data_IF_844492871860
#
_entry.id   IF_844492871860
#
_cell.length_a   1.000
_cell.length_b   1.000
_cell.length_c   1.000
_cell.angle_alpha   90.00
_cell.angle_beta   90.00
_cell.angle_gamma   90.00
#
_symmetry.space_group_name_H-M   'P 1'
#
loop_
_entity.id
_entity.type
_entity.pdbx_description
1 polymer ?
#
# COMPACT_ATOMS: atom_id res chain seq x y z
N UNK A 1 7.17 -14.80 17.08
CA UNK A 1 5.84 -15.84 17.62
C UNK A 1 5.51 -14.73 18.81
N UNK A 2 6.17 -14.09 19.55
CA UNK A 2 5.41 -12.86 20.15
C UNK A 2 3.70 -11.76 19.53
N UNK A 3 4.23 -11.45 18.66
CA UNK A 3 3.47 -10.89 18.05
C UNK A 3 2.59 -11.05 16.60
N UNK A 4 3.07 -11.60 15.64
CA UNK A 4 2.47 -12.07 14.57
C UNK A 4 2.44 -14.04 14.47
N UNK A 5 1.46 -14.67 14.18
CA UNK A 5 0.92 -15.79 14.16
C UNK A 5 1.37 -16.56 13.26
N UNK A 6 1.23 -16.11 12.22
CA UNK A 6 1.38 -16.62 10.77
C UNK A 6 2.96 -17.27 10.06
N UNK A 7 3.55 -17.14 11.00
CA UNK A 7 4.92 -17.87 10.09
C UNK A 7 5.43 -18.47 11.35
N UNK A 8 5.07 -20.16 10.83
CA UNK A 8 5.77 -21.43 11.31
C UNK A 8 5.86 -22.00 9.71
N UNK A 9 6.91 -22.27 8.98
CA UNK A 9 6.20 -23.00 7.77
C UNK A 9 6.42 -24.34 7.95
N UNK A 10 6.67 -25.03 9.21
CA UNK A 10 6.76 -26.48 9.46
C UNK A 10 5.57 -26.72 11.16
N UNK A 11 4.17 -26.35 11.11
CA UNK A 11 3.64 -27.58 11.66
C UNK A 11 3.22 -28.55 11.10
N UNK A 12 4.30 -29.49 11.59
CA UNK A 12 4.05 -30.93 11.41
C UNK A 12 2.71 -31.43 12.63
N UNK A 13 2.12 -32.30 11.62
CA UNK A 13 0.51 -33.14 12.61
C UNK A 13 -0.85 -31.76 11.96
N UNK A 14 -1.23 -31.24 10.90
CA UNK A 14 -2.46 -30.97 10.57
C UNK A 14 -2.99 -31.94 9.06
N UNK A 15 -3.66 -32.97 9.10
CA UNK A 15 -3.83 -33.38 7.86
C UNK A 15 -4.45 -32.63 6.56
N UNK A 16 -3.16 -32.82 5.53
CA UNK A 16 -3.49 -31.86 4.55
C UNK A 16 -4.17 -32.36 3.41
N UNK A 17 -5.51 -32.08 4.07
CA UNK A 17 -6.33 -31.59 2.37
C UNK A 17 -5.97 -30.33 2.02
N UNK A 18 -5.24 -31.11 1.29
CA UNK A 18 -4.53 -29.63 -0.37
C UNK A 18 -5.41 -29.53 -0.83
N UNK A 19 -5.78 -27.92 -0.10
CA UNK A 19 -7.21 -26.90 -1.23
C UNK A 19 -5.67 -26.86 -2.46
N UNK A 20 -6.21 -27.52 -3.46
CA UNK A 20 -6.12 -27.19 -4.90
C UNK A 20 -6.88 -26.04 -5.24
N UNK A 21 -6.30 -25.16 -5.13
CA UNK A 21 -7.18 -23.22 -5.83
C UNK A 21 -6.58 -24.35 -7.47
N UNK A 22 -7.92 -24.52 -8.06
CA UNK A 22 -7.68 -24.83 -9.69
C UNK A 22 -7.31 -23.37 -10.57
N UNK A 23 -7.35 -22.41 -9.67
CA UNK A 23 -6.81 -21.12 -10.15
C UNK A 23 -5.49 -20.67 -10.51
N UNK A 24 -4.52 -20.44 -11.16
CA UNK A 24 -2.68 -20.93 -10.93
C UNK A 24 -2.54 -19.76 -10.06
N UNK A 25 -1.72 -19.72 -9.21
CA UNK A 25 -1.44 -18.46 -8.88
C UNK A 25 -0.77 -17.72 -9.71
N UNK A 26 -1.59 -16.35 -9.69
CA UNK A 26 -1.72 -15.08 -10.34
C UNK A 26 0.25 -14.97 -10.60
N UNK A 27 0.91 -14.54 -11.79
CA UNK A 27 2.34 -14.18 -11.53
C UNK A 27 2.45 -12.35 -10.97
N UNK A 28 3.27 -12.26 -9.89
CA UNK A 28 3.09 -10.99 -9.33
C UNK A 28 2.67 -9.62 -9.96
N UNK A 29 3.39 -9.92 -11.19
CA UNK A 29 3.40 -9.09 -12.29
C UNK A 29 3.09 -9.34 -13.74
N UNK A 30 1.72 -8.67 -14.02
CA UNK A 30 1.61 -9.42 -15.25
C UNK A 30 1.65 -8.26 -16.76
N UNK A 31 2.90 -8.40 -17.70
CA UNK A 31 3.47 -7.88 -18.90
C UNK A 31 1.84 -6.88 -19.31
N UNK A 32 1.20 -7.34 -19.38
CA UNK A 32 -0.52 -6.87 -20.19
C UNK A 32 -1.07 -6.01 -19.40
N UNK A 33 -0.82 -6.09 -17.83
CA UNK A 33 -1.29 -5.57 -16.83
C UNK A 33 -0.05 -3.87 -16.99
N UNK A 34 0.78 -3.98 -17.59
CA UNK A 34 1.94 -2.83 -16.98
C UNK A 34 1.27 -1.32 -17.98
N UNK A 35 0.36 -1.42 -18.90
CA UNK A 35 0.00 -0.87 -20.42
C UNK A 35 -1.34 -0.76 -19.54
N UNK A 36 -1.73 -1.48 -19.13
CA UNK A 36 -3.37 -0.94 -18.47
C UNK A 36 -3.05 -0.21 -16.93
N UNK A 37 -3.31 1.15 -17.42
CA UNK A 37 -3.51 1.98 -16.19
C UNK A 37 -4.87 1.60 -15.24
N UNK A 38 -4.44 0.59 -14.80
CA UNK A 38 -5.66 -0.12 -13.60
C UNK A 38 -5.46 0.88 -12.46
N UNK A 39 -6.32 1.46 -12.30
CA UNK A 39 -6.37 1.87 -11.00
C UNK A 39 -6.68 1.39 -9.84
N UNK A 40 -5.04 0.65 -9.49
CA UNK A 40 -5.02 -0.71 -8.56
C UNK A 40 -5.27 -0.72 -7.02
N UNK A 41 -6.01 0.56 -6.78
CA UNK A 41 -6.86 0.46 -5.48
C UNK A 41 -8.72 1.04 -5.71
N UNK A 42 -8.87 1.32 -7.27
CA UNK A 42 -10.26 2.04 -7.26
C UNK A 42 -10.67 1.96 -6.04
N UNK A 43 -10.87 2.92 -5.09
CA UNK A 43 -10.73 2.58 -3.76
C UNK A 43 -12.07 3.25 -3.62
N UNK A 44 -12.91 2.58 -3.36
CA UNK A 44 -14.19 2.00 -3.41
C UNK A 44 -14.69 3.85 -2.40
N UNK A 45 -14.28 3.78 -1.32
CA UNK A 45 -14.13 5.25 -0.65
C UNK A 45 -14.35 6.97 -1.48
N UNK A 46 -12.82 6.58 -2.17
CA UNK A 46 -13.29 7.73 -3.47
C UNK A 46 -13.93 7.89 -4.02
N UNK A 47 -14.66 6.43 -4.43
CA UNK A 47 -15.72 6.38 -5.44
C UNK A 47 -16.64 6.86 -5.36
N UNK A 48 -17.18 6.13 -3.85
CA UNK A 48 -18.36 7.01 -2.72
C UNK A 48 -18.28 7.99 -2.94
N UNK A 49 -17.09 9.13 -2.57
CA UNK A 49 -17.25 10.65 -2.03
C UNK A 49 -17.36 11.20 -3.34
N UNK A 50 -16.63 10.89 -4.00
CA UNK A 50 -16.69 12.05 -5.59
C UNK A 50 -18.28 11.51 -6.77
N UNK A 51 -18.73 10.57 -6.06
CA UNK A 51 -20.38 10.02 -6.52
C UNK A 51 -21.03 11.22 -5.57
N UNK A 52 -20.92 11.35 -4.21
CA UNK A 52 -21.73 11.84 -3.22
C UNK A 52 -21.50 13.97 -3.64
N UNK A 53 -20.56 14.14 -3.53
CA UNK A 53 -19.58 15.70 -4.50
C UNK A 53 -20.58 15.66 -5.97
N UNK A 54 -20.76 14.46 -7.02
CA UNK A 54 -21.76 15.21 -8.23
C UNK A 54 -23.13 15.05 -7.68
N UNK A 55 -23.29 14.00 -7.18
CA UNK A 55 -24.92 13.95 -6.37
C UNK A 55 -25.47 15.30 -5.63
N UNK A 56 -24.21 16.29 -4.87
CA UNK A 56 -24.43 17.16 -4.46
C UNK A 56 -24.45 18.53 -5.27
N UNK A 57 -23.77 18.71 -6.29
CA UNK A 57 -23.84 19.97 -7.42
C UNK A 57 -25.20 19.65 -8.32
N UNK A 58 -25.54 17.94 -8.57
CA UNK A 58 -26.57 17.95 -9.17
C UNK A 58 -27.91 18.56 -8.72
N UNK A 59 -27.95 18.35 -6.89
CA UNK A 59 -28.56 18.67 -6.29
C UNK A 59 -28.87 20.15 -6.07
N UNK A 60 -27.95 20.76 -5.99
CA UNK A 60 -28.12 22.48 -5.78
C UNK A 60 -27.43 23.16 -7.09
N UNK A 61 -27.66 22.75 -8.21
CA UNK A 61 -27.64 22.98 -10.16
C UNK A 61 -29.21 24.10 -9.36
N UNK A 62 -30.04 23.19 -9.36
CA UNK A 62 -31.79 23.97 -9.55
C UNK A 62 -31.79 24.97 -8.66
N UNK A 63 -31.53 25.57 -7.88
CA UNK A 63 -31.78 26.05 -6.90
C UNK A 63 -30.63 27.33 -6.91
N UNK A 64 -29.50 27.17 -7.75
CA UNK A 64 -28.53 28.41 -7.76
C UNK A 64 -28.40 28.46 -9.51
N UNK A 65 -29.02 28.24 -10.38
CA UNK A 65 -28.88 28.24 -11.55
C UNK A 65 -30.25 29.46 -11.59
N UNK A 66 -31.51 29.44 -11.09
CA UNK A 66 -32.71 30.31 -10.98
C UNK A 66 -33.54 29.76 -12.20
N UNK A 67 -33.57 28.12 -12.21
CA UNK A 67 -34.09 27.77 -13.31
C UNK A 67 -35.63 27.65 -13.21
N UNK A 68 -36.14 27.43 -11.71
CA UNK A 68 -37.51 27.43 -11.75
C UNK A 68 -38.24 28.63 -11.34
N UNK A 69 -37.74 29.69 -11.95
CA UNK A 69 -38.10 31.22 -12.02
C UNK A 69 -37.87 31.52 -13.63
N UNK A 70 -38.19 30.72 -14.45
CA UNK A 70 -38.38 30.85 -15.67
C UNK A 70 -39.97 30.42 -16.39
N UNK A 71 -39.78 31.92 -17.25
CA UNK A 71 -41.29 31.44 -18.07
C UNK A 71 -41.10 30.86 -19.11
N UNK A 72 -41.21 29.99 -19.18
CA UNK A 72 -41.42 28.85 -20.24
C UNK A 72 -42.44 29.34 -21.28
N UNK A 73 -42.58 28.67 -22.45
CA UNK A 73 -43.60 28.46 -23.03
C UNK A 73 -44.46 27.46 -23.48
N UNK A 74 -45.69 27.13 -23.72
CA UNK A 74 -46.46 26.27 -23.60
C UNK A 74 -46.59 25.24 -24.05
N UNK A 75 -45.79 25.44 -25.85
CA UNK A 75 -45.48 24.26 -26.30
C UNK A 75 -44.07 23.63 -26.87
N UNK A 76 -44.35 21.97 -26.19
CA UNK A 76 -43.03 21.42 -26.02
C UNK A 76 -41.80 21.80 -27.13
N UNK A 77 -42.60 21.94 -28.85
CA UNK A 77 -41.78 21.88 -29.70
C UNK A 77 -40.65 23.29 -29.45
N UNK A 78 -41.55 24.38 -29.39
CA UNK A 78 -41.32 25.70 -29.13
C UNK A 78 -40.22 26.17 -27.58
N UNK A 79 -40.50 25.18 -26.34
CA UNK A 79 -39.90 25.01 -25.24
C UNK A 79 -38.55 24.29 -25.37
N UNK A 80 -38.71 23.19 -26.04
CA UNK A 80 -37.23 22.69 -26.97
C UNK A 80 -36.11 23.50 -27.55
N UNK A 81 -36.91 23.83 -28.04
CA UNK A 81 -35.96 25.01 -29.48
C UNK A 81 -35.81 26.52 -28.84
N UNK A 82 -35.97 27.03 -27.64
CA UNK A 82 -36.07 28.12 -26.92
C UNK A 82 -35.04 27.67 -25.40
N UNK A 83 -34.87 26.34 -25.13
CA UNK A 83 -34.62 25.58 -24.51
C UNK A 83 -32.79 25.57 -24.57
N UNK A 84 -33.45 25.25 -25.91
CA UNK A 84 -31.67 25.06 -26.60
C UNK A 84 -30.78 26.27 -27.28
N UNK A 85 -31.84 27.13 -27.08
CA UNK A 85 -31.68 28.81 -27.49
C UNK A 85 -31.05 29.20 -29.02
N UNK A 86 -31.82 28.13 -29.62
CA UNK A 86 -32.21 27.77 -31.40
C UNK A 86 -33.08 28.81 -31.61
N UNK A 87 -34.20 29.44 -31.06
CA UNK A 87 -34.86 30.28 -31.17
C UNK A 87 -35.36 31.27 -29.84
N UNK A 88 -35.81 32.71 -30.36
CA UNK A 88 -36.20 33.25 -29.67
C UNK A 88 -37.64 33.30 -28.79
N UNK A 89 -38.03 33.68 -27.90
CA UNK A 89 -39.42 33.91 -27.31
C UNK A 89 -40.59 34.43 -28.77
N UNK A 90 -40.06 35.04 -29.19
CA UNK A 90 -40.69 35.79 -30.74
C UNK A 90 -40.19 35.07 -32.03
N UNK A 91 -39.92 33.67 -31.71
CA UNK A 91 -39.74 33.15 -32.82
C UNK A 91 -38.45 33.26 -33.79
N UNK A 92 -37.60 34.28 -33.94
CA UNK A 92 -36.64 34.37 -34.50
C UNK A 92 -34.96 33.76 -34.28
N UNK A 93 -34.23 33.30 -34.78
CA UNK A 93 -33.48 31.98 -34.67
C UNK A 93 -32.36 32.64 -34.17
N UNK A 94 -31.57 32.19 -33.18
CA UNK A 94 -30.82 32.87 -32.18
C UNK A 94 -29.15 32.04 -32.38
N UNK A 95 -28.57 32.94 -32.53
CA UNK A 95 -26.75 32.66 -33.03
C UNK A 95 -26.53 31.71 -32.13
N UNK A 96 -25.71 30.96 -32.33
CA UNK A 96 -25.22 29.74 -31.30
C UNK A 96 -23.97 30.34 -30.49
N UNK A 97 -23.29 31.26 -31.05
CA UNK A 97 -22.53 32.09 -30.18
C UNK A 97 -23.31 32.76 -28.40
N UNK A 98 -24.01 33.04 -28.89
CA UNK A 98 -24.97 33.66 -27.91
C UNK A 98 -25.67 32.37 -26.70
N UNK A 99 -25.92 30.88 -26.78
CA UNK A 99 -26.13 30.00 -26.11
C UNK A 99 -24.76 29.78 -25.24
N UNK A 100 -23.46 29.98 -25.76
CA UNK A 100 -22.65 29.56 -24.88
C UNK A 100 -22.04 30.66 -23.75
N UNK A 101 -22.52 31.96 -24.04
CA UNK A 101 -22.32 33.17 -23.15
C UNK A 101 -23.37 33.17 -22.06
N UNK A 102 -24.06 32.09 -21.91
CA UNK A 102 -25.55 31.68 -20.78
C UNK A 102 -24.82 31.25 -19.57
N UNK A 103 -25.02 32.26 -18.33
CA UNK A 103 -24.01 31.71 -17.51
C UNK A 103 -24.30 30.16 -16.55
N UNK A 104 -25.66 29.70 -17.11
CA UNK A 104 -25.46 28.61 -16.70
C UNK A 104 -25.53 27.29 -17.60
N UNK A 105 -25.36 27.48 -18.78
CA UNK A 105 -24.76 26.63 -20.08
C UNK A 105 -23.50 25.57 -19.51
N UNK A 106 -22.32 26.09 -19.21
CA UNK A 106 -21.22 25.85 -18.49
C UNK A 106 -21.37 24.62 -17.77
N UNK A 107 -22.13 25.33 -16.23
CA UNK A 107 -22.15 24.31 -15.20
C UNK A 107 -23.16 23.23 -15.41
N UNK A 108 -24.10 23.19 -16.52
CA UNK A 108 -25.15 22.77 -17.33
C UNK A 108 -24.32 21.21 -17.62
N UNK A 109 -23.31 21.56 -18.59
CA UNK A 109 -22.38 20.76 -19.21
C UNK A 109 -21.73 20.02 -18.68
N UNK A 110 -21.03 20.55 -17.82
CA UNK A 110 -20.21 19.76 -16.58
C UNK A 110 -21.07 18.55 -15.89
N UNK A 111 -22.11 18.92 -15.33
CA UNK A 111 -23.11 18.21 -14.34
C UNK A 111 -23.83 16.98 -15.25
N UNK A 112 -23.77 17.06 -16.03
CA UNK A 112 -24.23 16.22 -17.73
C UNK A 112 -22.70 15.28 -17.98
N UNK A 113 -22.36 15.87 -17.67
CA UNK A 113 -20.74 14.60 -17.95
C UNK A 113 -20.34 14.13 -16.68
N UNK A 114 -20.58 15.00 -15.65
CA UNK A 114 -19.98 14.38 -14.56
C UNK A 114 -20.71 13.54 -13.75
N UNK A 115 -21.79 13.66 -13.84
CA UNK A 115 -23.06 12.57 -13.31
C UNK A 115 -22.74 11.12 -13.82
N UNK A 116 -22.72 11.07 -14.93
CA UNK A 116 -22.82 9.63 -15.42
C UNK A 116 -21.45 8.72 -15.43
N UNK A 117 -20.35 10.23 -16.05
CA UNK A 117 -19.25 9.58 -15.19
C UNK A 117 -18.76 8.87 -13.80
N UNK A 118 -19.16 9.57 -12.75
CA UNK A 118 -19.14 9.04 -11.22
C UNK A 118 -19.94 7.91 -11.44
N UNK A 119 -21.41 7.78 -11.78
CA UNK A 119 -22.24 6.57 -11.66
C UNK A 119 -21.22 5.02 -12.29
N UNK A 120 -20.87 5.31 -13.43
CA UNK A 120 -20.04 4.56 -14.01
C UNK A 120 -18.84 3.96 -13.41
N UNK A 121 -17.73 4.87 -13.07
CA UNK A 121 -16.75 4.76 -11.92
C UNK A 121 -17.16 3.98 -10.51
N UNK A 122 -18.23 4.25 -9.87
CA UNK A 122 -19.09 3.89 -8.97
C UNK A 122 -19.16 2.17 -9.15
N UNK A 123 -19.96 2.17 -10.39
CA UNK A 123 -20.31 0.94 -10.45
C UNK A 123 -19.13 -0.13 -10.86
N UNK A 124 -18.22 0.37 -11.38
CA UNK A 124 -17.01 -0.21 -11.81
C UNK A 124 -16.29 -0.61 -10.13
N UNK A 125 -15.86 0.35 -9.32
CA UNK A 125 -15.46 0.36 -8.09
C UNK A 125 -16.48 -0.85 -6.97
N UNK A 126 -17.43 -0.83 -7.14
CA UNK A 126 -18.35 -1.68 -6.03
C UNK A 126 -18.19 -3.73 -6.97
N UNK A 127 -17.74 -3.58 -8.86
CA UNK A 127 -18.02 -4.69 -9.15
C UNK A 127 -16.29 -5.17 -8.51
N UNK A 128 -15.14 -4.41 -8.66
CA UNK A 128 -14.32 -5.31 -8.29
C UNK A 128 -14.24 -5.20 -6.15
N UNK A 129 -15.03 -4.27 -5.53
CA UNK A 129 -14.86 -4.87 -4.56
C UNK A 129 -15.54 -5.93 -4.18
N UNK A 130 -17.14 -5.96 -4.29
CA UNK A 130 -17.35 -7.67 -4.57
C UNK A 130 -16.41 -8.38 -5.23
N UNK A 131 -16.14 -8.33 -6.12
CA UNK A 131 -14.98 -9.72 -5.94
C UNK A 131 -14.02 -9.77 -5.49
N UNK A 132 -13.46 -9.23 -5.00
CA UNK A 132 -12.35 -9.35 -3.98
C UNK A 132 -12.59 -9.50 -2.29
N UNK A 133 -13.79 -9.34 -2.10
CA UNK A 133 -14.67 -9.68 -0.98
C UNK A 133 -14.71 -11.29 -1.23
N UNK A 134 -14.95 -11.79 -2.52
CA UNK A 134 -15.39 -13.40 -2.95
C UNK A 134 -13.86 -13.67 -2.68
N UNK A 135 -12.83 -13.45 -3.08
CA UNK A 135 -11.65 -13.75 -3.00
C UNK A 135 -11.10 -13.65 -1.61
N UNK A 136 -11.71 -13.06 -0.91
CA UNK A 136 -10.93 -12.90 1.07
C UNK A 136 -9.47 -12.26 0.75
N UNK A 137 -9.04 -11.22 -0.34
CA UNK A 137 -8.03 -11.08 -0.55
C UNK A 137 -7.89 -9.53 0.68
N UNK A 138 -7.15 -9.97 1.79
CA UNK A 138 -6.51 -8.95 2.80
C UNK A 138 -6.02 -7.64 2.21
N UNK A 139 -7.25 -6.94 2.06
CA UNK A 139 -7.05 -5.00 1.32
C UNK A 139 -7.04 -4.32 2.94
N UNK A 140 -7.27 -4.90 3.71
CA UNK A 140 -7.20 -4.14 4.97
C UNK A 140 -5.86 -2.96 5.44
N UNK A 141 -6.13 -1.96 5.51
CA UNK A 141 -4.63 -1.47 5.77
C UNK A 141 -4.62 -1.74 6.72
N UNK A 142 -5.12 -2.28 7.86
CA UNK A 142 -4.47 -2.93 8.94
C UNK A 142 -3.55 -4.16 8.88
N UNK A 143 -3.97 -5.02 7.94
CA UNK A 143 -3.18 -6.02 7.30
C UNK A 143 -2.10 -5.80 6.60
N UNK A 144 -1.73 -4.31 6.05
CA UNK A 144 -1.18 -3.74 5.18
C UNK A 144 0.44 -3.26 6.57
N UNK A 145 -0.32 -2.22 7.63
CA UNK A 145 0.04 -1.69 8.99
C UNK A 145 1.24 -3.17 9.71
N UNK A 146 0.37 -4.30 9.70
CA UNK A 146 0.64 -5.14 10.70
C UNK A 146 1.90 -5.66 9.86
N UNK A 147 1.80 -5.97 8.59
CA UNK A 147 3.24 -6.50 7.95
C UNK A 147 4.41 -5.02 7.67
N UNK A 148 3.98 -4.14 7.93
CA UNK A 148 4.92 -3.14 8.06
C UNK A 148 5.52 -3.00 9.34
N UNK A 149 4.42 -2.96 10.53
CA UNK A 149 4.98 -3.24 11.68
C UNK A 149 6.13 -4.59 12.28
N UNK A 150 5.58 -5.39 11.82
CA UNK A 150 6.33 -6.54 11.92
C UNK A 150 7.69 -6.45 10.60
N UNK A 151 7.85 -5.81 9.83
CA UNK A 151 9.31 -5.12 9.26
C UNK A 151 9.96 -4.47 9.55
N UNK A 152 9.43 -3.51 10.83
CA UNK A 152 10.30 -2.99 11.83
C UNK A 152 10.62 -3.63 13.34
N UNK A 153 10.28 -5.00 13.22
CA UNK A 153 10.64 -5.48 14.15
C UNK A 153 12.01 -5.58 13.47
N UNK A 154 12.46 -5.83 12.66
CA UNK A 154 14.21 -6.16 12.08
C UNK A 154 14.91 -5.08 12.20
N UNK A 155 14.36 -3.94 11.99
CA UNK A 155 14.24 -2.30 12.97
C UNK A 155 15.49 -2.46 13.84
N UNK A 156 14.37 -2.65 14.71
CA UNK A 156 14.35 -3.15 16.14
C UNK A 156 15.50 -3.89 16.43
N UNK A 157 16.00 -4.86 16.01
CA UNK A 157 16.96 -5.96 16.13
C UNK A 157 18.25 -5.41 15.61
N UNK A 158 18.29 -4.92 14.31
CA UNK A 158 19.33 -3.76 13.92
C UNK A 158 20.14 -2.59 14.93
N UNK A 159 19.12 -1.78 15.52
CA UNK A 159 19.36 -1.12 16.72
C UNK A 159 19.75 -1.76 18.02
N UNK A 160 19.48 -2.89 18.13
CA UNK A 160 19.77 -3.55 19.44
C UNK A 160 21.36 -3.96 18.97
N UNK A 161 21.46 -4.57 18.07
CA UNK A 161 23.17 -4.58 17.55
C UNK A 161 23.70 -3.59 17.45
N UNK A 162 23.32 -2.73 17.06
CA UNK A 162 24.60 -1.55 17.68
C UNK A 162 24.60 -1.04 19.12
N UNK A 163 24.09 -0.99 19.61
CA UNK A 163 24.27 -0.96 21.13
C UNK A 163 24.89 -2.43 21.65
N UNK A 164 24.46 -3.70 21.07
CA UNK A 164 25.31 -4.76 21.52
C UNK A 164 27.30 -4.61 21.25
N UNK A 165 27.05 -4.10 19.93
CA UNK A 165 28.76 -4.04 19.64
C UNK A 165 29.79 -3.35 20.62
N UNK A 166 29.21 -2.28 20.93
CA UNK A 166 30.43 -1.34 22.05
C UNK A 166 30.46 -2.36 23.10
N UNK A 167 29.66 -2.83 23.51
CA UNK A 167 29.25 -3.44 25.21
C UNK A 167 30.29 -4.75 24.98
N UNK A 168 29.44 -5.76 24.09
CA UNK A 168 30.09 -7.31 23.99
C UNK A 168 31.04 -7.21 23.30
N UNK A 169 31.57 -6.63 21.93
CA UNK A 169 32.40 -6.83 20.99
C UNK A 169 31.84 -7.13 19.56
N UNK A 170 32.48 -6.75 18.43
CA UNK A 170 32.32 -7.56 17.08
C UNK A 170 31.58 -8.90 17.23
N UNK A 171 32.39 -9.90 17.46
CA UNK A 171 32.52 -11.37 17.29
C UNK A 171 31.57 -11.66 18.10
N UNK A 172 31.43 -11.37 19.33
CA UNK A 172 30.07 -11.77 20.18
C UNK A 172 28.92 -11.50 19.67
N UNK A 173 28.47 -9.98 19.36
CA UNK A 173 27.60 -9.60 19.40
C UNK A 173 26.55 -10.03 17.67
N UNK A 174 28.00 -10.02 16.77
CA UNK A 174 26.96 -10.45 15.66
C UNK A 174 26.92 -12.38 15.64
N UNK A 175 27.73 -12.61 16.36
CA UNK A 175 27.13 -14.50 16.72
C UNK A 175 25.92 -14.67 16.98
N UNK A 176 25.84 -13.81 18.66
CA UNK A 176 24.34 -13.80 19.22
C UNK A 176 23.03 -13.22 18.35
N UNK A 177 23.21 -12.31 17.42
CA UNK A 177 22.30 -11.50 16.63
C UNK A 177 22.11 -12.18 15.48
N UNK A 178 23.05 -13.27 14.57
CA UNK A 178 23.04 -14.00 13.95
C UNK A 178 22.36 -15.13 13.96
N UNK A 179 22.81 -16.20 15.18
CA UNK A 179 21.98 -17.42 16.15
C UNK A 179 20.34 -16.80 16.33
N UNK A 180 20.29 -15.77 16.95
CA UNK A 180 19.23 -15.26 17.10
C UNK A 180 18.03 -15.30 16.28
N UNK A 181 18.37 -14.23 15.19
CA UNK A 181 17.92 -13.85 14.16
C UNK A 181 17.02 -15.63 12.99
N UNK A 182 18.34 -16.38 13.28
CA UNK A 182 17.78 -17.77 12.69
C UNK A 182 16.76 -18.46 13.22
N UNK A 183 16.80 -18.50 14.65
CA UNK A 183 15.91 -19.28 15.72
C UNK A 183 14.61 -18.23 15.47
N UNK A 184 14.54 -17.03 15.20
CA UNK A 184 13.32 -15.94 14.91
C UNK A 184 12.65 -15.90 13.72
N UNK A 185 13.38 -16.95 12.47
CA UNK A 185 12.69 -17.05 11.52
C UNK A 185 12.20 -18.80 11.55
N UNK A 186 12.16 -19.40 12.52
CA UNK A 186 11.57 -20.26 12.91
C UNK A 186 12.55 -21.80 12.72
N UNK A 187 13.76 -21.64 11.71
CA UNK A 187 14.67 -22.67 11.71
C UNK A 187 15.34 -23.19 12.87
N UNK A 188 14.51 -23.83 13.72
CA UNK A 188 15.04 -24.46 15.35
C UNK A 188 15.79 -26.12 15.06
N UNK A 189 15.73 -26.53 13.96
CA UNK A 189 17.02 -27.48 14.31
C UNK A 189 18.30 -27.12 14.50
N UNK A 190 18.47 -27.95 15.55
CA UNK A 190 20.15 -28.61 15.41
C UNK A 190 20.86 -28.01 14.63
N UNK A 191 20.93 -28.19 12.75
CA UNK A 191 21.59 -28.25 11.59
C UNK A 191 21.63 -26.82 11.32
N UNK A 192 20.49 -26.00 11.89
CA UNK A 192 20.33 -24.68 11.17
C UNK A 192 21.15 -24.02 12.39
N UNK A 193 21.01 -24.17 13.57
CA UNK A 193 21.55 -23.34 14.55
C UNK A 193 23.37 -23.18 14.23
N UNK A 194 23.98 -24.60 13.97
CA UNK A 194 25.30 -24.94 13.36
C UNK A 194 25.45 -24.23 11.83
N UNK A 195 24.91 -23.78 11.24
CA UNK A 195 24.85 -23.44 9.58
C UNK A 195 24.87 -21.85 10.78
N UNK A 196 23.60 -21.46 11.08
CA UNK A 196 23.99 -20.08 11.06
C UNK A 196 24.88 -19.67 12.21
N UNK A 197 25.60 -19.97 13.14
CA UNK A 197 26.53 -19.50 13.99
C UNK A 197 27.70 -19.86 13.33
N UNK A 198 28.37 -20.67 12.27
CA UNK A 198 29.58 -20.70 10.99
C UNK A 198 29.12 -19.41 10.00
N UNK A 199 28.35 -18.93 9.81
CA UNK A 199 27.69 -18.52 8.75
C UNK A 199 27.89 -17.09 9.34
N UNK A 200 27.42 -16.43 10.92
CA UNK A 200 28.17 -15.05 11.31
C UNK A 200 29.26 -15.48 11.70
N UNK A 201 29.98 -16.22 11.64
CA UNK A 201 31.44 -16.36 12.48
C UNK A 201 32.48 -16.07 10.56
N UNK A 202 31.50 -16.77 9.52
CA UNK A 202 32.52 -16.25 8.36
C UNK A 202 32.40 -14.46 8.06
N UNK A 203 31.37 -14.28 8.25
CA UNK A 203 31.05 -12.58 8.18
C UNK A 203 32.14 -11.82 9.09
N UNK A 204 32.49 -12.64 10.18
CA UNK A 204 33.14 -11.41 11.25
C UNK A 204 34.29 -11.85 10.59
N UNK A 205 34.96 -12.80 10.28
CA UNK A 205 36.15 -12.55 9.58
C UNK A 205 36.43 -12.01 8.13
N UNK A 206 34.74 -12.10 6.83
CA UNK A 206 34.95 -11.30 6.07
C UNK A 206 35.09 -9.61 6.06
N UNK A 207 34.28 -9.38 7.35
CA UNK A 207 34.70 -8.05 7.80
C UNK A 207 35.91 -7.61 8.28
N UNK A 208 36.68 -8.14 9.29
CA UNK A 208 37.32 -7.74 9.52
C UNK A 208 39.24 -7.83 8.72
N UNK A 209 39.24 -9.01 7.68
CA UNK A 209 39.90 -9.51 7.08
C UNK A 209 39.90 -8.18 5.50
N UNK A 210 38.67 -7.99 5.52
CA UNK A 210 38.47 -7.54 4.21
C UNK A 210 38.28 -5.92 4.13
N UNK A 211 37.59 -5.43 5.26
CA UNK A 211 37.37 -3.92 5.54
C UNK A 211 38.34 -3.05 6.38
N UNK A 212 39.20 -3.89 7.18
CA UNK A 212 39.57 -3.54 8.64
C UNK A 212 39.46 -2.47 9.15
N UNK A 213 38.26 -3.01 9.73
CA UNK A 213 37.36 -1.65 10.61
C UNK A 213 38.11 -1.66 11.91
N UNK A 214 38.31 -0.18 12.36
CA UNK A 214 39.12 -0.42 13.64
C UNK A 214 37.39 -0.42 14.55
N UNK A 215 37.86 -1.35 15.52
CA UNK A 215 36.71 -1.35 16.50
C UNK A 215 37.43 -0.17 17.99
N UNK A 216 36.36 0.04 18.28
CA UNK A 216 36.79 1.01 19.54
C UNK A 216 37.36 0.44 20.89
N UNK A 217 37.99 0.89 21.47
CA UNK A 217 39.40 0.27 21.99
C UNK A 217 38.72 -0.57 23.52
N UNK A 218 37.72 0.41 24.02
CA UNK A 218 37.21 -0.10 25.50
C UNK A 218 36.11 -0.65 25.20
N UNK A 219 36.05 -2.07 25.20
CA UNK A 219 34.36 -3.24 25.13
C UNK A 219 34.52 -3.75 26.21
N UNK A 220 33.93 -3.78 27.14
CA UNK A 220 33.48 -3.84 28.68
C UNK A 220 33.39 -5.33 28.70
N UNK A 221 33.18 -6.39 28.14
CA UNK A 221 33.43 -7.65 28.02
C UNK A 221 34.22 -8.71 28.07
N UNK A 222 35.58 -7.58 27.14
CA UNK A 222 37.10 -7.53 27.21
C UNK A 222 37.71 -7.88 28.08
N UNK A 223 37.10 -6.74 29.21
CA UNK A 223 38.08 -5.84 30.45
C UNK A 223 37.79 -7.27 31.63
N UNK A 224 37.10 -8.00 31.21
CA UNK A 224 37.00 -9.65 32.20
C UNK A 224 37.51 -10.01 31.81
N UNK A 225 38.71 -10.49 30.62
CA UNK A 225 38.98 -11.39 30.21
C UNK A 225 40.36 -11.53 31.08
N UNK A 226 41.12 -12.27 31.29
CA UNK A 226 42.79 -12.21 31.31
C UNK A 226 43.58 -11.32 30.72
N UNK A 227 44.63 -10.83 30.77
CA UNK A 227 45.52 -9.77 29.79
C UNK A 227 45.89 -10.43 28.38
N UNK A 228 46.30 -11.65 28.54
CA UNK A 228 46.55 -12.10 27.39
C UNK A 228 45.60 -12.29 26.39
N UNK A 229 44.13 -12.99 26.86
CA UNK A 229 43.15 -13.43 26.45
C UNK A 229 42.68 -11.79 25.28
N UNK A 230 42.31 -11.00 26.30
CA UNK A 230 41.83 -9.74 26.10
C UNK A 230 42.63 -8.66 25.44
N UNK A 231 44.21 -9.10 25.10
CA UNK A 231 45.21 -8.27 23.80
C UNK A 231 44.77 -9.34 22.34
N UNK A 232 44.62 -10.96 22.72
CA UNK A 232 44.31 -11.41 21.55
C UNK A 232 43.14 -11.06 20.89
N UNK A 233 42.31 -10.70 21.59
CA UNK A 233 40.82 -10.73 21.46
C UNK A 233 40.36 -8.98 20.56
N UNK A 234 40.97 -8.34 21.04
CA UNK A 234 41.15 -6.53 20.65
C UNK A 234 42.42 -6.75 19.85
N UNK A 235 42.98 -7.14 19.42
CA UNK A 235 44.19 -7.44 18.08
C UNK A 235 43.22 -8.00 16.72
N UNK A 236 42.53 -9.14 16.92
CA UNK A 236 41.71 -10.10 16.21
C UNK A 236 40.48 -9.93 16.05
N UNK A 237 39.22 -9.30 16.72
CA UNK A 237 38.09 -9.08 16.80
C UNK A 237 37.35 -7.98 17.36
#
# INVERSE_FOLDING_TARGET
LFMFSEHTPFSCEAEASDFKSECPPDKKVKKEDLFKFKRGRGDLHVSVVTFGLAAFFLAFFWTETGWNTRKLPDEFGLYLAHQFGLVDLEGRGMRFGRILKQSWFAPMLCVLILVPTTIWNLRASWQVHRWRKRFLQPTGIGYELEKYAAALEFVGYFIGYTVLVPILGYLVSTLALGSYLTWRLGYRTRRWGCISLLSSFAIVLLFRTFLQIKTPGNIWLYDQLPGTLRSYMLTYF
#
